data_IF_704457848648
#
_entry.id   IF_704457848648
#
_cell.length_a   1.000
_cell.length_b   1.000
_cell.length_c   1.000
_cell.angle_alpha   90.00
_cell.angle_beta   90.00
_cell.angle_gamma   90.00
#
_symmetry.space_group_name_H-M   'P 1'
#
loop_
_entity.id
_entity.type
_entity.pdbx_description
1 polymer ?
#
# COMPACT_ATOMS: atom_id res chain seq x y z
N UNK A 1 -44.18 46.02 29.87
CA UNK A 1 -43.35 47.07 29.47
C UNK A 1 -42.47 46.41 30.59
N UNK A 2 -41.01 46.16 30.38
CA UNK A 2 -39.85 46.60 30.64
C UNK A 2 -38.62 45.73 30.41
N UNK A 3 -37.79 46.03 29.33
CA UNK A 3 -36.91 46.21 28.56
C UNK A 3 -35.43 45.88 29.89
N UNK A 4 -34.75 44.72 29.55
CA UNK A 4 -33.65 45.04 30.23
C UNK A 4 -33.01 43.93 28.97
N UNK A 5 -31.39 44.81 28.33
CA UNK A 5 -30.96 44.04 27.58
C UNK A 5 -28.97 43.82 28.43
N UNK A 6 -28.42 42.43 27.53
CA UNK A 6 -27.09 42.20 27.70
C UNK A 6 -26.68 42.15 29.01
N UNK A 7 -25.36 40.98 29.00
CA UNK A 7 -24.50 40.85 28.92
C UNK A 7 -24.40 39.15 28.21
N UNK A 8 -23.86 38.67 27.52
CA UNK A 8 -22.76 37.55 27.12
C UNK A 8 -21.47 37.14 27.98
N UNK A 9 -21.59 36.07 28.62
CA UNK A 9 -19.98 35.74 28.79
C UNK A 9 -20.26 34.01 28.27
N UNK A 10 -19.20 33.71 27.53
CA UNK A 10 -18.94 32.75 26.40
C UNK A 10 -18.30 31.67 27.64
N UNK A 11 -18.83 30.21 27.97
CA UNK A 11 -17.38 29.52 28.57
C UNK A 11 -17.54 28.70 27.59
N UNK A 12 -16.72 28.18 26.11
CA UNK A 12 -16.33 26.97 25.53
C UNK A 12 -15.87 26.24 26.32
N UNK A 13 -16.21 24.78 26.90
CA UNK A 13 -15.68 23.99 27.53
C UNK A 13 -15.96 23.04 26.40
N UNK A 14 -14.83 23.10 25.46
CA UNK A 14 -13.96 22.47 24.15
C UNK A 14 -13.66 21.10 25.18
N UNK A 15 -14.61 19.96 25.49
CA UNK A 15 -14.15 18.66 25.62
C UNK A 15 -13.51 18.08 24.79
N UNK A 16 -12.00 18.46 24.75
CA UNK A 16 -11.43 17.25 24.09
C UNK A 16 -10.80 15.96 24.02
N UNK A 17 -11.99 15.53 22.73
CA UNK A 17 -12.13 14.25 22.63
C UNK A 17 -10.73 13.83 22.16
N UNK A 18 -9.88 13.76 23.14
CA UNK A 18 -8.67 12.79 22.71
C UNK A 18 -8.50 11.18 22.85
N UNK A 19 -9.30 11.14 21.24
CA UNK A 19 -9.33 9.84 20.40
C UNK A 19 -7.71 9.38 20.38
N UNK A 20 -7.75 8.54 21.05
CA UNK A 20 -6.59 7.70 21.00
C UNK A 20 -6.71 6.46 19.84
N UNK A 21 -6.15 7.33 18.82
CA UNK A 21 -5.78 6.90 17.73
C UNK A 21 -4.86 5.68 17.57
N UNK A 22 -4.95 4.10 18.45
CA UNK A 22 -4.66 3.16 18.67
C UNK A 22 -4.72 2.82 17.16
N UNK A 23 -3.49 3.41 16.30
CA UNK A 23 -3.26 2.47 15.31
C UNK A 23 -2.99 1.07 15.88
N UNK A 24 -3.79 0.33 15.25
CA UNK A 24 -3.50 -1.32 15.84
C UNK A 24 -2.55 -1.55 14.08
N UNK A 25 -1.70 -1.56 14.24
CA UNK A 25 -0.36 -2.15 13.52
C UNK A 25 -0.54 -3.83 13.28
N UNK A 26 -1.07 -4.06 12.30
CA UNK A 26 -0.98 -5.75 12.75
C UNK A 26 0.21 -6.35 12.19
N UNK A 27 0.75 -7.12 13.14
CA UNK A 27 2.24 -7.90 12.74
C UNK A 27 2.04 -8.05 11.13
N UNK A 28 3.08 -7.45 10.43
CA UNK A 28 3.79 -8.12 9.26
C UNK A 28 4.03 -9.29 9.04
N UNK A 29 3.34 -10.40 8.75
CA UNK A 29 3.95 -11.56 8.28
C UNK A 29 5.00 -11.17 7.74
N UNK A 30 6.15 -12.49 7.69
CA UNK A 30 7.27 -11.96 6.74
C UNK A 30 7.10 -12.53 5.45
N UNK A 31 6.86 -11.45 4.73
CA UNK A 31 6.55 -11.51 3.09
C UNK A 31 7.68 -12.64 2.64
N UNK A 32 7.28 -13.99 2.87
CA UNK A 32 7.82 -14.93 1.94
C UNK A 32 8.37 -14.73 0.30
N UNK A 33 9.27 -14.87 -0.19
CA UNK A 33 9.74 -14.99 -1.29
C UNK A 33 8.57 -15.70 -2.30
N UNK A 34 8.11 -15.02 -3.62
CA UNK A 34 7.15 -15.66 -4.46
C UNK A 34 7.37 -16.77 -5.19
N UNK A 35 6.42 -18.01 -5.17
CA UNK A 35 6.84 -19.15 -5.39
C UNK A 35 7.44 -19.25 -7.02
N UNK A 36 8.91 -20.24 -7.56
CA UNK A 36 8.88 -19.87 -8.34
C UNK A 36 8.16 -20.35 -10.06
N UNK A 37 6.56 -20.92 -9.78
CA UNK A 37 6.22 -20.90 -11.00
C UNK A 37 5.17 -19.18 -11.06
N UNK A 38 5.60 -18.20 -10.47
CA UNK A 38 5.38 -16.97 -10.68
C UNK A 38 6.17 -16.44 -11.77
N UNK A 39 6.18 -16.51 -13.48
CA UNK A 39 7.38 -15.68 -13.62
C UNK A 39 7.10 -14.58 -13.55
N UNK A 40 8.44 -13.69 -13.91
CA UNK A 40 8.69 -12.14 -13.48
C UNK A 40 9.60 -11.55 -14.83
N UNK A 41 9.27 -10.39 -15.77
CA UNK A 41 9.69 -10.27 -16.99
C UNK A 41 10.08 -8.73 -16.05
N UNK A 42 11.31 -8.42 -15.88
CA UNK A 42 12.32 -6.95 -15.60
C UNK A 42 12.17 -6.42 -16.68
N UNK A 43 12.04 -4.99 -16.95
CA UNK A 43 12.37 -4.25 -18.15
C UNK A 43 12.42 -3.02 -17.45
N UNK A 44 13.52 -2.48 -17.98
CA UNK A 44 14.29 -0.80 -16.75
C UNK A 44 13.64 -0.04 -18.31
N UNK A 45 13.13 0.08 -18.02
CA UNK A 45 12.64 2.10 -18.92
C UNK A 45 13.65 3.60 -18.35
N UNK A 46 13.72 4.38 -19.68
CA UNK A 46 14.67 5.56 -19.24
C UNK A 46 14.21 6.09 -17.74
N UNK A 47 13.03 6.12 -17.41
CA UNK A 47 12.69 6.04 -16.14
C UNK A 47 12.79 5.82 -14.64
N UNK A 48 12.76 4.59 -14.94
CA UNK A 48 12.46 3.58 -13.90
C UNK A 48 12.46 1.94 -14.27
N UNK A 49 11.46 1.37 -14.70
CA UNK A 49 10.93 0.15 -14.60
C UNK A 49 9.62 -0.74 -14.80
N UNK A 50 9.60 -1.87 -15.63
CA UNK A 50 8.42 -2.13 -16.01
C UNK A 50 8.40 -4.13 -14.59
N UNK A 51 7.65 -4.33 -14.54
CA UNK A 51 7.79 -6.03 -13.89
C UNK A 51 6.42 -6.46 -14.98
N UNK A 52 6.40 -7.21 -15.67
CA UNK A 52 5.45 -8.29 -15.78
C UNK A 52 5.60 -10.00 -14.92
N UNK A 53 4.50 -9.76 -14.13
CA UNK A 53 3.89 -10.42 -13.41
C UNK A 53 3.09 -11.54 -14.28
N UNK A 54 3.65 -12.59 -14.18
CA UNK A 54 2.58 -13.82 -15.12
C UNK A 54 2.38 -15.34 -13.57
N UNK A 55 1.46 -15.28 -13.49
CA UNK A 55 0.84 -16.65 -12.34
C UNK A 55 1.06 -17.48 -13.42
N UNK A 56 1.98 -18.54 -13.39
CA UNK A 56 2.32 -20.11 -13.84
C UNK A 56 1.91 -20.84 -12.81
N UNK A 57 1.21 -20.79 -11.81
CA UNK A 57 0.86 -21.80 -11.10
C UNK A 57 -0.16 -22.61 -11.28
N UNK A 58 -0.42 -23.87 -10.30
CA UNK A 58 -2.25 -24.28 -10.13
C UNK A 58 -2.45 -22.74 -9.34
N UNK A 59 -3.80 -22.41 -9.59
CA UNK A 59 -4.54 -22.34 -8.96
C UNK A 59 -4.19 -20.24 -8.61
N UNK A 60 -5.00 -19.79 -7.72
CA UNK A 60 -4.58 -18.14 -7.46
C UNK A 60 -3.45 -18.09 -6.44
N UNK A 61 -2.52 -17.28 -6.89
CA UNK A 61 -1.67 -16.58 -6.16
C UNK A 61 -1.61 -15.02 -6.16
N UNK A 62 -0.74 -14.88 -4.86
CA UNK A 62 -1.11 -13.29 -4.21
C UNK A 62 0.30 -13.05 -3.96
N UNK A 63 0.75 -11.89 -4.98
CA UNK A 63 2.45 -11.23 -5.04
C UNK A 63 2.04 -10.07 -5.21
N UNK A 64 3.87 -8.93 -4.41
CA UNK A 64 3.95 -8.43 -5.08
C UNK A 64 5.16 -8.11 -5.08
N UNK A 65 5.33 -6.93 -5.76
CA UNK A 65 6.78 -6.24 -6.03
C UNK A 65 7.50 -5.62 -4.84
N UNK A 66 8.59 -6.05 -4.13
CA UNK A 66 8.97 -5.06 -3.60
C UNK A 66 10.51 -4.35 -4.39
N UNK A 67 10.32 -2.82 -4.08
CA UNK A 67 10.91 -2.23 -4.22
C UNK A 67 12.04 -1.34 -3.58
N UNK A 68 13.01 -1.19 -3.61
CA UNK A 68 13.99 -0.87 -2.99
C UNK A 68 13.69 0.92 -3.41
N UNK A 69 13.77 1.62 -1.53
CA UNK A 69 14.33 2.73 -1.57
C UNK A 69 12.76 3.79 -2.07
N UNK A 70 11.91 2.91 -2.69
CA UNK A 70 10.86 3.39 -2.76
C UNK A 70 9.25 2.26 -2.52
N UNK A 71 8.26 2.63 -2.27
CA UNK A 71 7.32 1.87 -1.60
C UNK A 71 6.94 0.75 -2.88
N UNK A 72 6.86 -0.55 -2.23
CA UNK A 72 5.91 -1.53 -2.86
C UNK A 72 5.34 -1.53 -3.56
N UNK A 73 5.17 -2.45 -4.41
CA UNK A 73 3.48 -2.37 -5.10
C UNK A 73 2.29 -2.82 -4.35
N UNK A 74 0.85 -3.21 -4.50
CA UNK A 74 -0.32 -3.39 -4.00
C UNK A 74 -0.15 -5.05 -4.33
N UNK A 75 -0.96 -5.47 -3.69
CA UNK A 75 -0.93 -7.12 -3.68
C UNK A 75 -1.89 -7.48 -4.68
N UNK A 76 -1.62 -8.25 -5.66
CA UNK A 76 -1.96 -8.15 -7.09
C UNK A 76 -2.51 -9.78 -6.49
N UNK A 77 -3.36 -10.34 -6.88
CA UNK A 77 -4.41 -11.76 -6.85
C UNK A 77 -4.42 -12.25 -7.92
N UNK A 78 -3.51 -12.95 -8.79
CA UNK A 78 -3.25 -13.34 -10.19
C UNK A 78 -3.90 -15.13 -10.05
N UNK A 79 -5.50 -15.07 -11.22
CA UNK A 79 -5.83 -16.69 -11.84
C UNK A 79 -4.67 -17.26 -12.18
N UNK A 80 -4.77 -18.02 -12.51
CA UNK A 80 -3.81 -19.46 -12.92
C UNK A 80 -3.87 -19.01 -14.55
N UNK A 81 -2.93 -18.31 -15.01
CA UNK A 81 -2.55 -17.92 -16.33
C UNK A 81 -2.49 -16.69 -16.21
N UNK A 82 -3.48 -15.69 -15.44
CA UNK A 82 -3.22 -13.76 -15.60
C UNK A 82 -1.72 -13.28 -15.10
N UNK A 83 -1.97 -12.32 -16.40
CA UNK A 83 -0.76 -11.42 -15.99
C UNK A 83 -0.90 -10.08 -15.50
N UNK A 84 -0.04 -9.31 -14.98
CA UNK A 84 -0.46 -8.05 -14.60
C UNK A 84 0.83 -7.32 -14.98
N UNK A 85 0.71 -6.33 -15.04
CA UNK A 85 2.25 -5.29 -15.49
C UNK A 85 1.96 -4.16 -13.97
N UNK A 86 3.38 -4.43 -13.33
CA UNK A 86 3.39 -3.19 -12.92
C UNK A 86 4.73 -2.31 -13.19
N UNK A 87 4.46 -1.11 -13.30
CA UNK A 87 5.00 0.29 -13.67
C UNK A 87 5.39 1.28 -12.15
N UNK A 88 7.05 1.29 -12.32
CA UNK A 88 7.74 2.09 -11.62
C UNK A 88 7.97 3.20 -12.63
N UNK A 89 7.75 4.34 -12.09
CA UNK A 89 8.63 5.92 -12.48
C UNK A 89 8.98 6.36 -11.53
N UNK A 90 10.32 6.35 -11.31
CA UNK A 90 11.46 7.17 -10.18
C UNK A 90 12.79 6.62 -10.86
N UNK A 91 13.34 7.60 -10.13
CA UNK A 91 14.97 7.72 -10.53
C UNK A 91 15.73 6.64 -9.01
N UNK A 92 15.25 6.41 -8.35
CA UNK A 92 15.54 5.75 -6.78
C UNK A 92 15.55 4.35 -6.79
N UNK A 93 13.86 4.33 -7.04
CA UNK A 93 13.95 2.76 -6.58
C UNK A 93 14.13 1.97 -7.79
N UNK A 94 14.81 0.73 -7.47
CA UNK A 94 14.90 -0.46 -7.92
C UNK A 94 14.18 -1.84 -7.75
N UNK A 95 13.91 -2.35 -8.70
CA UNK A 95 13.27 -3.86 -8.22
C UNK A 95 14.14 -4.58 -7.69
N UNK A 96 13.92 -4.82 -6.32
CA UNK A 96 14.69 -6.21 -5.31
C UNK A 96 13.92 -7.67 -5.90
N UNK A 97 12.54 -7.75 -5.75
CA UNK A 97 11.92 -9.33 -5.49
C UNK A 97 10.91 -8.82 -5.37
N UNK A 98 10.36 -10.46 -6.02
CA UNK A 98 8.57 -10.53 -5.70
C UNK A 98 8.41 -11.40 -4.79
N UNK A 99 7.61 -11.18 -3.63
CA UNK A 99 7.10 -11.60 -2.38
C UNK A 99 5.67 -12.69 -2.16
N UNK A 100 5.17 -13.19 -1.98
CA UNK A 100 3.83 -13.51 -1.35
C UNK A 100 3.41 -12.35 -0.04
N UNK A 101 1.98 -12.30 -0.44
CA UNK A 101 0.95 -11.48 0.06
C UNK A 101 -0.38 -12.09 0.40
#
# INVERSE_FOLDING_TARGET
>A
MRKSRKAAQAAVTAVALVGSLALSASPAAAATTAPSCVGRMVTATTDGFDVLLTNNCSGTRSVRVVVSLAPDSQCYRLARGASTLYIYSGILGNYDRTVNC
#
